data_IF_612702207603
#
_entry.id   IF_612702207603
#
_cell.length_a   1.000
_cell.length_b   1.000
_cell.length_c   1.000
_cell.angle_alpha   90.00
_cell.angle_beta   90.00
_cell.angle_gamma   90.00
#
_symmetry.space_group_name_H-M   'P 1'
#
loop_
_entity.id
_entity.type
_entity.pdbx_description
1 polymer ?
#
# COMPACT_ATOMS: atom_id res chain seq x y z
N UNK A 1 -5.09 -73.85 -15.81
CA UNK A 1 -4.80 -74.54 -17.22
C UNK A 1 -4.23 -73.48 -18.29
N UNK A 2 -3.08 -74.11 -18.24
CA UNK A 2 -2.49 -73.74 -19.88
C UNK A 2 -1.78 -72.50 -19.93
N UNK A 3 -0.46 -72.30 -19.34
CA UNK A 3 0.70 -72.38 -20.07
C UNK A 3 1.34 -72.40 -21.48
N UNK A 4 2.33 -71.36 -21.73
CA UNK A 4 3.09 -71.62 -22.92
C UNK A 4 4.07 -70.78 -23.15
N UNK A 5 5.26 -70.40 -23.59
CA UNK A 5 6.56 -70.96 -23.30
C UNK A 5 7.48 -70.79 -24.42
N UNK A 6 8.65 -69.98 -24.26
CA UNK A 6 10.14 -70.09 -24.67
C UNK A 6 10.26 -69.02 -26.23
N UNK A 7 11.60 -68.12 -26.75
CA UNK A 7 12.28 -68.59 -26.98
C UNK A 7 13.81 -67.54 -26.62
N UNK A 8 14.50 -68.36 -26.67
CA UNK A 8 16.62 -67.84 -26.09
C UNK A 8 16.83 -67.15 -27.57
N UNK A 9 17.91 -66.29 -27.18
CA UNK A 9 18.95 -66.06 -28.32
C UNK A 9 20.12 -65.61 -27.78
N UNK A 10 21.11 -66.22 -27.29
CA UNK A 10 22.31 -65.79 -26.86
C UNK A 10 23.68 -65.50 -27.83
N UNK A 11 24.49 -64.69 -28.67
CA UNK A 11 25.66 -64.19 -28.99
C UNK A 11 27.08 -63.93 -28.37
N UNK A 12 27.96 -64.66 -28.31
CA UNK A 12 28.92 -64.45 -27.42
C UNK A 12 30.31 -63.93 -28.08
N UNK A 13 31.10 -63.28 -27.13
CA UNK A 13 32.69 -63.06 -27.61
C UNK A 13 33.24 -61.64 -28.15
N UNK A 14 34.50 -61.78 -27.88
CA UNK A 14 35.23 -62.17 -26.79
C UNK A 14 35.97 -60.94 -26.16
N UNK A 15 36.59 -61.15 -25.33
CA UNK A 15 38.06 -60.82 -24.41
C UNK A 15 38.92 -60.42 -24.61
N UNK A 16 39.76 -58.97 -24.35
CA UNK A 16 41.04 -58.79 -23.71
C UNK A 16 41.50 -58.26 -22.57
N UNK A 17 42.56 -58.96 -21.88
CA UNK A 17 42.47 -58.64 -20.44
C UNK A 17 44.32 -58.39 -20.38
N UNK A 18 44.47 -56.81 -20.08
CA UNK A 18 45.65 -56.42 -19.90
C UNK A 18 45.50 -55.53 -18.42
N UNK A 19 46.61 -56.28 -17.83
CA UNK A 19 46.68 -56.05 -16.35
C UNK A 19 47.77 -54.77 -16.28
N UNK A 20 47.83 -54.34 -14.89
CA UNK A 20 48.91 -53.78 -13.80
C UNK A 20 48.18 -52.89 -12.72
N UNK A 21 48.20 -53.33 -11.63
CA UNK A 21 48.47 -52.63 -9.75
C UNK A 21 49.21 -51.55 -10.03
N UNK A 22 48.67 -50.33 -9.46
CA UNK A 22 49.63 -50.17 -8.24
C UNK A 22 49.18 -49.17 -6.99
N UNK A 23 48.78 -49.84 -6.07
CA UNK A 23 49.05 -49.38 -4.42
C UNK A 23 49.19 -47.67 -4.54
N UNK A 24 48.29 -46.84 -3.21
CA UNK A 24 47.37 -47.02 -2.41
C UNK A 24 47.18 -45.81 -1.61
N UNK A 25 45.91 -46.46 -0.35
CA UNK A 25 45.63 -44.86 0.21
C UNK A 25 45.15 -43.94 0.24
N UNK A 26 43.77 -43.35 0.38
CA UNK A 26 43.17 -42.84 1.71
C UNK A 26 41.98 -43.18 1.76
N UNK A 27 41.05 -43.37 2.57
CA UNK A 27 39.99 -43.33 3.27
C UNK A 27 39.71 -41.21 3.43
N UNK A 28 38.25 -40.84 2.99
CA UNK A 28 37.32 -40.36 3.92
C UNK A 28 36.78 -39.28 3.32
N UNK A 29 35.82 -39.29 4.09
CA UNK A 29 34.82 -38.06 3.48
C UNK A 29 33.51 -38.08 2.78
N UNK A 30 31.88 -38.76 3.30
CA UNK A 30 31.33 -38.50 2.45
C UNK A 30 30.85 -36.76 2.85
N UNK A 31 30.60 -35.98 0.98
CA UNK A 31 30.54 -34.94 1.77
C UNK A 31 28.97 -34.97 0.59
N UNK A 32 28.01 -35.15 1.42
CA UNK A 32 26.39 -34.11 1.59
C UNK A 32 26.59 -32.89 1.34
N UNK A 33 26.93 -32.68 0.29
CA UNK A 33 26.19 -30.90 0.41
C UNK A 33 25.35 -30.79 -1.01
N UNK A 34 24.26 -31.29 -0.66
CA UNK A 34 23.08 -30.90 -1.11
C UNK A 34 23.14 -29.54 -0.74
N UNK A 35 23.77 -28.27 -1.66
CA UNK A 35 23.65 -26.99 -1.26
C UNK A 35 22.19 -26.53 -1.89
N UNK A 36 20.90 -26.86 -1.17
CA UNK A 36 19.69 -26.07 -1.61
C UNK A 36 19.66 -24.65 -0.78
N UNK A 37 20.77 -23.82 -1.78
CA UNK A 37 20.81 -22.60 -1.42
C UNK A 37 20.41 -21.89 -2.79
N UNK A 38 18.62 -21.57 -3.10
CA UNK A 38 17.67 -21.43 -3.98
C UNK A 38 17.30 -20.02 -3.47
N UNK A 39 17.93 -19.31 -2.79
CA UNK A 39 17.92 -18.10 -1.90
C UNK A 39 18.43 -17.09 -2.68
N UNK A 40 17.53 -16.11 -3.50
CA UNK A 40 18.34 -15.05 -4.32
C UNK A 40 18.56 -13.90 -2.73
N UNK A 41 20.25 -13.21 -2.77
CA UNK A 41 20.48 -12.12 -2.04
C UNK A 41 19.62 -11.08 -3.00
N UNK A 42 19.54 -10.02 -1.95
CA UNK A 42 19.08 -8.85 -2.81
C UNK A 42 19.96 -7.62 -3.11
N UNK A 43 19.77 -7.93 -4.30
CA UNK A 43 20.24 -6.90 -5.16
C UNK A 43 20.47 -5.14 -4.92
N UNK A 44 21.75 -4.92 -3.89
CA UNK A 44 21.39 -3.44 -3.35
C UNK A 44 22.71 -2.56 -4.34
N UNK A 45 22.29 -1.07 -4.65
CA UNK A 45 23.29 -0.16 -5.02
C UNK A 45 24.65 -0.08 -4.08
N UNK A 46 25.90 0.31 -4.56
CA UNK A 46 27.07 0.45 -3.70
C UNK A 46 26.42 1.44 -3.09
N UNK A 47 25.79 2.91 -2.75
CA UNK A 47 25.42 3.72 -2.04
C UNK A 47 23.95 3.62 -2.09
N UNK A 48 23.38 4.28 -1.25
CA UNK A 48 22.01 4.18 -0.76
C UNK A 48 21.13 4.78 -1.65
N UNK A 49 20.17 4.48 -2.08
CA UNK A 49 19.15 5.42 -2.43
C UNK A 49 18.73 6.58 -1.54
N UNK A 50 17.77 7.58 -2.20
CA UNK A 50 17.70 8.95 -1.29
C UNK A 50 16.16 8.91 -1.29
N UNK A 51 15.82 8.22 0.18
CA UNK A 51 14.55 8.07 0.73
C UNK A 51 14.18 9.38 1.94
N UNK A 52 15.66 9.54 2.70
CA UNK A 52 15.32 10.30 3.25
C UNK A 52 14.94 11.79 3.17
N UNK A 53 15.62 12.40 2.18
CA UNK A 53 15.68 14.10 1.44
C UNK A 53 14.76 13.88 0.00
N UNK A 54 13.88 13.16 0.51
CA UNK A 54 12.84 13.32 -1.14
C UNK A 54 12.30 15.06 -0.65
N UNK A 55 12.87 16.00 -2.38
CA UNK A 55 12.30 17.11 -2.15
C UNK A 55 11.14 17.47 -2.74
N UNK A 56 10.62 17.88 -1.77
CA UNK A 56 9.09 18.22 -1.73
C UNK A 56 8.69 19.02 -2.78
N UNK A 57 7.68 19.09 -3.69
CA UNK A 57 7.30 20.51 -4.63
C UNK A 57 6.96 21.74 -3.15
N UNK A 58 6.74 22.54 -3.63
CA UNK A 58 6.44 23.65 -2.76
C UNK A 58 4.90 23.46 -2.33
N UNK A 59 3.77 23.17 -3.07
CA UNK A 59 2.21 22.92 -2.61
C UNK A 59 2.31 22.06 -1.68
N UNK A 60 3.03 20.81 -1.48
CA UNK A 60 3.23 20.08 -0.32
C UNK A 60 3.62 20.50 0.81
N UNK A 61 4.52 21.71 0.64
CA UNK A 61 4.87 22.31 2.29
C UNK A 61 4.43 23.96 2.46
N UNK A 62 3.53 24.26 1.65
CA UNK A 62 2.34 25.20 1.56
C UNK A 62 1.36 25.27 1.04
N UNK A 63 0.50 25.86 2.23
CA UNK A 63 -1.05 25.87 1.69
C UNK A 63 -1.21 27.08 1.12
N UNK A 64 -2.04 26.60 -0.18
CA UNK A 64 -2.36 27.88 -1.18
C UNK A 64 -3.82 28.26 -1.64
N UNK A 65 -4.61 27.01 -0.88
CA UNK A 65 -6.30 26.92 -0.75
C UNK A 65 -6.72 27.92 -0.06
N UNK A 66 -7.89 28.81 -0.68
CA UNK A 66 -8.01 30.04 -0.14
C UNK A 66 -9.03 29.94 1.31
N UNK A 67 -8.89 30.72 1.64
CA UNK A 67 -8.88 31.32 3.48
C UNK A 67 -10.48 30.72 3.67
N UNK A 68 -11.20 30.01 2.75
CA UNK A 68 -13.01 29.62 3.20
C UNK A 68 -12.80 28.20 3.13
N UNK A 69 -11.86 27.22 2.93
CA UNK A 69 -12.14 26.18 2.74
C UNK A 69 -11.62 25.64 4.06
N UNK A 70 -12.67 24.43 4.49
CA UNK A 70 -12.59 23.75 5.48
C UNK A 70 -10.98 23.08 6.30
N UNK A 71 -10.08 23.50 5.75
CA UNK A 71 -8.69 22.93 5.76
C UNK A 71 -7.54 24.27 5.78
N UNK A 72 -6.78 24.50 6.49
CA UNK A 72 -5.90 25.62 6.26
C UNK A 72 -4.71 24.80 6.42
N UNK A 73 -4.45 23.78 5.77
CA UNK A 73 -2.74 23.56 6.25
C UNK A 73 -2.70 22.28 4.77
N UNK A 74 -1.13 22.32 4.95
CA UNK A 74 -0.25 21.69 3.88
C UNK A 74 -0.33 20.13 4.33
N UNK A 75 0.33 19.32 3.85
CA UNK A 75 0.39 18.04 2.96
C UNK A 75 1.19 17.78 4.19
N UNK A 76 2.93 18.52 4.27
CA UNK A 76 3.45 18.15 5.26
C UNK A 76 3.14 18.24 7.23
N UNK A 77 1.98 19.55 6.92
CA UNK A 77 1.67 19.67 8.29
C UNK A 77 1.28 18.38 9.25
N UNK A 78 1.04 17.41 8.47
CA UNK A 78 0.25 15.56 8.53
C UNK A 78 1.60 14.82 8.22
N UNK A 79 2.81 15.15 8.49
CA UNK A 79 3.51 14.06 8.52
C UNK A 79 3.43 13.34 10.12
N UNK A 80 3.36 12.36 9.64
CA UNK A 80 3.42 11.30 11.12
C UNK A 80 4.82 10.62 11.52
N UNK A 81 5.98 10.78 10.96
CA UNK A 81 6.96 10.15 10.88
C UNK A 81 7.29 10.75 12.29
N UNK A 82 7.81 9.39 13.67
CA UNK A 82 8.04 10.10 14.98
C UNK A 82 9.26 10.27 15.08
N UNK A 83 9.64 11.01 16.04
CA UNK A 83 10.81 11.69 16.14
C UNK A 83 11.97 10.80 16.47
N UNK A 84 11.68 9.61 16.93
CA UNK A 84 12.54 8.24 17.72
C UNK A 84 12.60 7.47 16.02
N UNK A 85 12.37 7.25 15.08
CA UNK A 85 12.39 6.84 13.95
C UNK A 85 12.31 8.07 12.71
N UNK A 86 13.15 8.71 12.87
CA UNK A 86 12.79 9.44 11.36
C UNK A 86 13.69 8.61 9.97
N UNK A 87 13.12 8.96 8.68
CA UNK A 87 13.49 8.09 7.74
C UNK A 87 15.39 8.23 7.52
N UNK A 88 15.60 7.24 7.31
CA UNK A 88 17.30 7.32 6.51
C UNK A 88 17.35 6.36 5.86
N UNK A 89 18.22 6.68 4.91
CA UNK A 89 18.58 5.76 3.35
C UNK A 89 18.58 4.35 3.87
N UNK A 90 19.80 4.21 4.65
CA UNK A 90 20.08 3.05 5.16
C UNK A 90 18.82 2.34 6.13
N UNK A 91 18.20 3.08 6.95
CA UNK A 91 17.10 1.98 7.31
C UNK A 91 15.56 1.92 6.43
N UNK A 92 15.87 2.53 5.39
CA UNK A 92 14.16 2.56 4.26
C UNK A 92 14.90 1.52 3.40
N UNK A 93 16.46 1.59 3.20
CA UNK A 93 17.14 0.50 2.35
C UNK A 93 16.52 -1.33 3.06
N UNK A 94 16.92 -0.75 4.47
CA UNK A 94 16.45 -2.49 5.15
C UNK A 94 14.77 -2.38 5.45
N UNK A 95 14.16 -1.86 5.34
CA UNK A 95 12.36 -1.78 5.06
C UNK A 95 12.13 -2.13 3.83
N UNK A 96 12.75 -1.71 2.88
CA UNK A 96 12.66 -2.49 1.28
C UNK A 96 12.60 -3.74 1.57
N UNK A 97 13.94 -4.49 1.59
CA UNK A 97 14.41 -5.96 1.65
C UNK A 97 13.67 -6.73 2.26
N UNK A 98 12.85 -5.56 3.52
CA UNK A 98 12.02 -6.86 4.75
C UNK A 98 10.57 -7.01 3.66
N UNK A 99 10.08 -5.63 3.15
CA UNK A 99 8.99 -5.79 2.20
C UNK A 99 8.66 -6.46 1.27
N UNK A 100 9.85 -6.68 0.53
CA UNK A 100 9.70 -8.06 -0.34
C UNK A 100 10.10 -8.97 -0.39
N UNK A 101 11.07 -9.29 0.78
CA UNK A 101 11.52 -10.85 0.96
C UNK A 101 10.48 -11.95 1.65
N UNK A 102 9.75 -12.70 0.91
CA UNK A 102 8.83 -13.84 0.93
C UNK A 102 9.25 -14.64 1.85
N UNK A 103 10.45 -15.27 2.40
CA UNK A 103 10.81 -15.64 3.37
C UNK A 103 10.19 -15.29 4.94
N UNK A 104 9.76 -13.96 4.97
CA UNK A 104 9.02 -13.75 6.27
C UNK A 104 7.78 -14.10 6.09
N UNK A 105 7.31 -15.66 5.56
CA UNK A 105 5.95 -15.76 5.86
C UNK A 105 6.16 -16.96 5.96
N UNK A 106 5.32 -17.83 6.57
CA UNK A 106 4.90 -19.34 7.76
C UNK A 106 5.61 -20.34 6.80
N UNK A 107 5.53 -20.39 5.38
CA UNK A 107 5.81 -21.14 4.00
C UNK A 107 6.74 -20.49 3.41
N UNK A 108 7.03 -19.33 3.30
CA UNK A 108 8.11 -18.75 2.44
C UNK A 108 7.46 -18.04 1.08
N UNK A 109 5.96 -17.89 0.96
CA UNK A 109 5.63 -17.55 -0.32
C UNK A 109 4.56 -16.13 -0.34
N UNK A 110 4.22 -15.39 0.50
CA UNK A 110 4.42 -14.03 0.57
C UNK A 110 5.36 -13.26 1.14
N UNK A 111 5.19 -12.08 0.84
CA UNK A 111 5.66 -10.92 1.24
C UNK A 111 4.58 -9.36 1.62
N UNK A 112 4.68 -8.46 2.31
CA UNK A 112 4.16 -7.40 2.40
C UNK A 112 4.05 -6.66 0.97
N UNK A 113 4.87 -6.84 -0.79
CA UNK A 113 4.66 -6.72 -2.32
C UNK A 113 3.75 -7.62 -2.75
N UNK A 114 3.54 -8.89 -2.27
CA UNK A 114 2.56 -9.38 -2.49
C UNK A 114 1.27 -8.78 -2.58
N UNK A 115 0.46 -8.36 -1.56
CA UNK A 115 -0.19 -7.53 -1.60
C UNK A 115 -0.04 -6.09 -1.45
N UNK A 116 0.67 -5.42 -1.78
CA UNK A 116 1.23 -4.09 -2.13
C UNK A 116 2.14 -3.57 -3.37
N UNK A 117 1.80 -4.17 -4.44
CA UNK A 117 2.35 -4.20 -5.66
C UNK A 117 2.62 -2.41 -6.09
N UNK A 118 4.14 -2.25 -6.46
CA UNK A 118 4.52 -0.91 -6.11
C UNK A 118 3.94 -0.42 -7.86
N UNK A 119 3.61 -1.63 -8.74
CA UNK A 119 3.33 -0.48 -10.37
C UNK A 119 1.54 -0.58 -9.97
N UNK A 120 1.12 -0.98 -9.13
CA UNK A 120 -0.39 -1.12 -8.66
C UNK A 120 -0.27 0.62 -7.60
N UNK A 121 0.24 1.21 -7.48
CA UNK A 121 0.53 2.16 -6.49
C UNK A 121 0.86 1.41 -5.01
N UNK A 122 1.20 0.54 -4.89
CA UNK A 122 1.19 -0.20 -3.57
C UNK A 122 0.24 -0.84 -3.14
N UNK A 123 -0.94 -1.22 -4.02
CA UNK A 123 -2.28 -2.06 -4.10
C UNK A 123 -1.93 -3.28 -3.96
N UNK A 124 -3.61 -4.03 -4.22
CA UNK A 124 -3.40 -5.21 -4.87
C UNK A 124 -4.03 -5.03 -5.82
N UNK A 125 -4.02 -6.25 -7.07
CA UNK A 125 -5.02 -6.03 -7.69
C UNK A 125 -6.27 -7.15 -7.78
N UNK A 126 -6.30 -7.85 -7.11
CA UNK A 126 -7.25 -8.59 -6.48
C UNK A 126 -8.22 -8.16 -5.19
N UNK A 127 -9.47 -8.11 -5.43
CA UNK A 127 -10.81 -7.69 -4.50
C UNK A 127 -9.96 -7.54 -3.25
N UNK A 128 -9.61 -9.31 -2.63
CA UNK A 128 -9.12 -9.03 -1.21
C UNK A 128 -8.24 -9.99 -1.94
N UNK A 129 -7.26 -10.05 -0.68
CA UNK A 129 -5.67 -10.16 -1.37
C UNK A 129 -5.37 -11.82 -0.92
N UNK A 130 -4.93 -12.46 -1.34
CA UNK A 130 -4.52 -14.10 -0.77
C UNK A 130 -3.10 -13.98 -0.41
N UNK A 131 -3.21 -14.98 1.36
CA UNK A 131 -2.35 -14.82 1.57
C UNK A 131 -1.70 -16.33 1.67
N UNK A 132 -0.27 -16.48 2.85
CA UNK A 132 0.42 -17.58 2.66
C UNK A 132 -0.56 -19.00 2.66
N UNK A 133 -1.80 -19.27 2.66
CA UNK A 133 -2.32 -20.37 2.80
C UNK A 133 -3.33 -20.35 2.17
N UNK A 134 -3.10 -19.51 0.79
CA UNK A 134 -4.72 -19.49 -0.43
C UNK A 134 -5.85 -19.15 0.08
N UNK A 135 -5.80 -18.60 1.47
CA UNK A 135 -6.80 -17.48 2.35
C UNK A 135 -7.32 -16.09 1.71
N UNK A 136 -8.55 -15.67 1.56
CA UNK A 136 -8.82 -14.33 1.27
C UNK A 136 -8.43 -13.70 2.50
N UNK A 137 -8.26 -12.27 2.55
CA UNK A 137 -8.35 -11.01 3.64
C UNK A 137 -9.99 -10.54 3.72
N UNK A 138 -10.38 -10.18 4.76
CA UNK A 138 -11.60 -9.07 4.66
C UNK A 138 -11.75 -8.34 4.22
N UNK A 139 -10.95 -7.19 4.16
CA UNK A 139 -10.78 -6.25 3.29
C UNK A 139 -9.52 -6.04 2.02
N UNK A 140 -9.81 -5.26 1.26
CA UNK A 140 -8.73 -4.82 -0.43
C UNK A 140 -7.63 -4.71 0.42
N UNK A 141 -6.66 -4.03 0.26
CA UNK A 141 -5.01 -3.83 0.34
C UNK A 141 -5.48 -2.79 -0.03
N UNK A 142 -4.68 -1.70 1.04
CA UNK A 142 -5.20 -0.19 0.86
C UNK A 142 -3.87 0.34 -0.15
N UNK A 143 -3.84 1.09 -1.19
CA UNK A 143 -2.50 2.02 -1.75
C UNK A 143 -1.56 2.29 -0.04
N UNK A 144 -0.31 2.00 0.06
CA UNK A 144 0.39 2.73 0.42
C UNK A 144 1.09 4.35 0.02
N UNK A 145 0.94 4.61 -0.98
CA UNK A 145 1.41 5.52 -0.76
C UNK A 145 1.17 6.81 -0.55
N UNK A 146 1.52 8.34 0.02
CA UNK A 146 1.46 9.31 0.86
C UNK A 146 0.62 9.13 2.10
N UNK A 147 1.39 7.84 2.60
CA UNK A 147 0.74 7.26 3.95
C UNK A 147 1.31 8.26 5.06
N UNK A 148 2.10 8.90 4.75
CA UNK A 148 3.21 9.46 5.90
C UNK A 148 2.35 10.98 5.90
N UNK A 149 1.42 11.33 5.39
CA UNK A 149 0.58 12.59 5.84
C UNK A 149 -0.69 12.77 6.23
N UNK A 150 -1.10 11.04 6.91
CA UNK A 150 -2.11 10.92 7.65
C UNK A 150 -1.94 11.72 9.03
N UNK A 151 -2.93 12.76 9.32
CA UNK A 151 -2.80 13.40 10.29
C UNK A 151 -3.44 13.00 11.92
N UNK A 152 -3.95 11.90 11.80
CA UNK A 152 -4.05 10.78 13.08
C UNK A 152 -2.92 9.90 13.09
N UNK A 153 -2.47 10.21 12.87
CA UNK A 153 -0.89 8.84 12.43
C UNK A 153 -1.83 7.37 12.46
N UNK A 154 -2.89 6.90 12.28
CA UNK A 154 -3.42 5.59 12.75
C UNK A 154 -3.56 4.84 11.05
N UNK A 155 -3.77 3.68 11.35
CA UNK A 155 -3.59 2.87 9.74
C UNK A 155 -4.36 1.19 10.05
N UNK A 156 -4.79 1.10 8.98
CA UNK A 156 -5.63 0.20 8.35
C UNK A 156 -6.84 1.25 8.04
N UNK A 157 -7.74 0.58 7.24
CA UNK A 157 -9.40 1.04 6.77
C UNK A 157 -10.03 1.55 8.18
N UNK A 158 -9.65 0.93 9.14
CA UNK A 158 -10.28 0.61 10.40
C UNK A 158 -9.68 1.67 11.74
N UNK A 159 -8.28 1.92 10.91
CA UNK A 159 -7.46 2.92 12.06
C UNK A 159 -7.08 1.85 13.31
N UNK A 160 -7.11 0.56 13.24
CA UNK A 160 -7.21 0.03 14.61
C UNK A 160 -5.54 -0.10 14.84
N UNK A 161 -4.46 0.45 13.95
CA UNK A 161 -3.23 0.54 14.57
C UNK A 161 -2.97 1.80 14.52
N UNK A 162 -2.00 2.10 15.39
CA UNK A 162 -2.32 3.18 16.65
C UNK A 162 -0.70 4.49 15.73
N UNK A 163 -0.13 3.57 15.13
CA UNK A 163 0.98 3.45 14.79
C UNK A 163 1.14 3.05 13.23
N UNK A 164 2.68 3.23 12.11
CA UNK A 164 3.00 2.50 11.31
C UNK A 164 3.84 1.33 11.77
N UNK A 165 4.52 1.46 12.66
CA UNK A 165 5.35 0.44 13.41
C UNK A 165 4.39 -0.26 13.98
N UNK A 166 3.31 -0.27 14.85
CA UNK A 166 2.24 -1.51 14.97
C UNK A 166 1.75 -2.50 14.03
N UNK A 167 1.26 -0.96 12.96
CA UNK A 167 0.92 -1.64 11.50
C UNK A 167 1.51 -3.06 10.99
N UNK A 168 3.14 -2.78 10.74
CA UNK A 168 3.53 -3.53 9.91
C UNK A 168 4.17 -4.73 10.96
N UNK A 169 3.51 -5.18 11.74
CA UNK A 169 3.79 -6.37 12.82
C UNK A 169 2.75 -7.41 12.66
N UNK A 170 1.73 -6.30 12.69
CA UNK A 170 -0.12 -7.10 12.82
C UNK A 170 -0.18 -8.10 11.19
N UNK A 171 0.31 -8.41 10.41
CA UNK A 171 0.45 -8.76 8.84
C UNK A 171 0.95 -10.21 9.25
N UNK A 172 2.51 -10.25 9.69
CA UNK A 172 3.33 -11.12 10.27
C UNK A 172 2.79 -11.88 11.42
N UNK A 173 1.93 -11.83 12.30
CA UNK A 173 1.26 -12.43 12.86
C UNK A 173 -0.34 -12.83 12.60
N UNK A 174 -0.85 -12.34 11.80
CA UNK A 174 -2.32 -12.53 11.14
C UNK A 174 -2.21 -14.07 10.52
N UNK A 175 -2.83 -15.06 10.94
CA UNK A 175 -2.90 -16.21 10.30
C UNK A 175 -3.47 -16.49 8.75
N UNK A 176 -3.99 -15.32 8.23
CA UNK A 176 -4.51 -15.79 6.56
C UNK A 176 -3.22 -14.90 6.00
N UNK A 177 -2.75 -13.54 6.50
CA UNK A 177 -1.72 -12.82 5.76
C UNK A 177 -0.57 -13.66 5.66
N UNK A 178 0.50 -13.78 6.84
CA UNK A 178 1.59 -14.32 6.98
C UNK A 178 1.99 -15.44 7.77
N UNK A 179 1.00 -14.97 8.66
CA UNK A 179 1.02 -16.55 9.74
C UNK A 179 2.61 -16.84 10.42
N UNK A 180 3.31 -15.73 10.85
CA UNK A 180 4.64 -16.00 11.45
C UNK A 180 3.98 -15.88 13.30
N UNK A 181 4.69 -16.27 14.55
CA UNK A 181 4.83 -15.15 15.34
C UNK A 181 6.36 -14.30 15.56
N UNK A 182 6.63 -13.53 16.05
CA UNK A 182 7.38 -12.37 16.04
C UNK A 182 8.99 -12.79 16.33
N UNK A 183 8.69 -14.53 17.38
CA UNK A 183 9.82 -15.10 17.97
C UNK A 183 10.19 -15.37 16.64
N UNK A 184 9.47 -16.05 15.66
CA UNK A 184 9.90 -17.26 14.17
C UNK A 184 10.21 -15.96 13.24
N UNK A 185 9.77 -14.63 12.85
CA UNK A 185 10.29 -13.64 12.32
C UNK A 185 11.34 -13.05 12.35
N UNK A 186 12.28 -12.93 13.96
CA UNK A 186 13.62 -12.64 14.17
C UNK A 186 14.18 -13.64 13.96
N UNK A 187 13.98 -15.45 13.84
CA UNK A 187 14.80 -15.85 13.70
C UNK A 187 14.97 -16.62 11.99
N UNK A 188 14.24 -16.14 11.38
CA UNK A 188 14.23 -16.07 10.10
C UNK A 188 14.52 -15.27 9.48
N UNK A 189 14.97 -13.92 9.88
CA UNK A 189 15.45 -12.25 9.44
C UNK A 189 17.08 -12.66 10.33
N UNK A 190 17.41 -13.18 10.94
CA UNK A 190 18.29 -13.68 11.84
C UNK A 190 19.16 -14.70 10.87
N UNK A 191 18.73 -15.51 10.20
CA UNK A 191 19.19 -16.60 9.90
C UNK A 191 19.53 -15.98 8.00
N UNK A 192 18.94 -14.73 7.78
CA UNK A 192 19.83 -14.35 6.62
C UNK A 192 21.29 -13.86 6.41
N UNK A 193 22.10 -14.30 5.44
CA UNK A 193 23.45 -13.68 6.01
C UNK A 193 24.00 -11.73 5.79
N UNK A 194 22.59 -11.70 4.91
CA UNK A 194 22.42 -9.94 4.34
C UNK A 194 22.13 -9.39 5.61
N UNK A 195 20.84 -9.51 6.43
CA UNK A 195 20.61 -9.06 7.23
C UNK A 195 21.34 -8.12 8.11
N UNK A 196 22.51 -8.95 8.90
CA UNK A 196 22.77 -8.45 9.77
C UNK A 196 23.94 -7.10 9.34
N UNK A 197 24.19 -7.06 8.68
CA UNK A 197 24.87 -5.88 7.52
C UNK A 197 24.20 -4.44 7.75
N UNK A 198 23.14 -4.87 6.91
CA UNK A 198 21.68 -4.30 6.91
C UNK A 198 21.71 -3.26 8.10
N UNK A 199 21.29 -4.41 8.92
CA UNK A 199 20.72 -3.94 10.55
C UNK A 199 22.03 -2.69 11.34
N UNK A 200 23.35 -3.36 11.09
CA UNK A 200 24.52 -2.38 11.11
C UNK A 200 24.55 -1.38 10.62
N UNK A 201 24.11 -0.79 9.06
CA UNK A 201 23.97 0.61 8.61
C UNK A 201 22.74 1.18 9.18
N UNK A 202 21.10 0.78 9.44
CA UNK A 202 20.59 1.18 9.44
C UNK A 202 20.64 1.80 11.21
N UNK A 203 20.87 0.84 12.01
CA UNK A 203 21.00 1.07 13.51
C UNK A 203 22.31 1.43 14.58
N UNK A 204 23.36 1.05 13.56
CA UNK A 204 24.56 0.82 14.12
C UNK A 204 25.34 -0.35 14.63
N UNK A 205 23.97 -1.52 14.96
CA UNK A 205 24.78 -2.80 15.31
C UNK A 205 23.57 -4.41 14.65
N UNK A 206 24.21 -5.27 14.50
CA UNK A 206 23.30 -6.60 13.72
C UNK A 206 22.57 -6.66 14.68
N UNK A 207 22.42 -6.27 16.03
CA UNK A 207 20.78 -6.40 16.28
C UNK A 207 19.86 -7.04 15.80
N UNK A 208 19.37 -7.89 16.31
CA UNK A 208 17.65 -7.95 15.32
C UNK A 208 16.55 -7.76 16.07
N UNK A 209 15.52 -7.15 16.42
CA UNK A 209 14.26 -7.53 17.09
C UNK A 209 13.15 -7.27 16.31
N UNK A 210 12.40 -7.63 16.63
CA UNK A 210 10.97 -7.02 15.46
C UNK A 210 10.53 -5.50 16.12
N UNK A 211 10.82 -5.13 16.77
CA UNK A 211 10.82 -2.72 16.83
C UNK A 211 12.07 -3.06 15.75
N UNK A 212 12.92 -3.18 15.37
CA UNK A 212 14.01 -2.68 14.73
C UNK A 212 13.55 -2.81 13.30
N UNK A 213 12.95 -4.39 12.94
CA UNK A 213 11.90 -4.93 11.81
C UNK A 213 10.63 -3.84 11.09
N UNK A 214 9.84 -3.95 12.59
CA UNK A 214 9.05 -2.62 12.54
C UNK A 214 9.41 -1.25 12.18
N UNK A 215 10.40 -0.43 12.72
CA UNK A 215 10.80 0.63 12.49
C UNK A 215 11.63 0.75 11.11
N UNK A 216 12.22 -0.23 10.48
CA UNK A 216 12.73 -0.10 9.17
C UNK A 216 11.44 0.09 8.16
N UNK A 217 10.53 -1.09 8.17
CA UNK A 217 10.10 -1.52 7.39
C UNK A 217 9.00 0.15 7.37
N UNK A 218 8.62 0.84 8.21
CA UNK A 218 7.51 2.01 8.61
C UNK A 218 9.00 2.96 8.11
N UNK A 219 10.17 2.96 8.39
CA UNK A 219 10.50 4.28 7.37
C UNK A 219 10.80 4.02 5.57
N UNK A 220 10.65 3.04 4.91
CA UNK A 220 10.20 2.58 3.75
C UNK A 220 9.40 2.86 3.20
N UNK A 221 7.44 2.94 3.84
CA UNK A 221 6.43 3.01 3.79
C UNK A 221 6.13 4.39 3.88
N UNK A 222 6.93 5.36 4.84
CA UNK A 222 7.04 6.34 4.98
C UNK A 222 7.51 7.13 3.76
N UNK A 223 8.62 6.90 3.10
CA UNK A 223 9.53 7.30 1.94
C UNK A 223 8.24 7.00 0.58
N UNK A 224 7.55 6.12 0.84
CA UNK A 224 6.72 6.01 -0.51
C UNK A 224 5.67 7.17 -0.60
N UNK A 225 6.72 8.85 -1.46
CA UNK A 225 5.79 9.77 -1.46
C UNK A 225 5.88 10.40 -3.20
N UNK A 226 4.63 10.39 -3.64
CA UNK A 226 4.20 11.17 -5.01
C UNK A 226 4.36 12.37 -5.01
N UNK A 227 5.17 12.78 -5.89
CA UNK A 227 5.85 14.06 -6.09
C UNK A 227 6.48 14.63 -7.51
N UNK A 228 5.56 13.85 -8.47
CA UNK A 228 6.20 13.98 -10.03
C UNK A 228 5.13 13.55 -10.69
N UNK A 229 3.71 13.67 -10.24
CA UNK A 229 2.58 13.33 -11.09
C UNK A 229 2.12 14.41 -12.30
N UNK A 230 1.76 14.34 -13.44
CA UNK A 230 0.65 15.28 -13.85
C UNK A 230 0.14 16.35 -13.05
N UNK A 231 -0.23 15.81 -12.15
CA UNK A 231 -1.36 16.80 -11.45
C UNK A 231 0.15 17.91 -10.26
N UNK A 232 1.22 17.41 -9.79
CA UNK A 232 2.43 17.95 -9.20
C UNK A 232 2.73 19.16 -9.95
N UNK A 233 2.82 18.64 -11.61
CA UNK A 233 4.23 19.27 -12.40
C UNK A 233 2.75 20.68 -12.90
N UNK A 234 1.71 20.18 -13.29
CA UNK A 234 0.71 21.35 -13.63
C UNK A 234 0.67 22.18 -12.46
N UNK A 235 0.35 21.73 -11.40
CA UNK A 235 0.12 22.57 -9.67
C UNK A 235 1.27 23.46 -9.87
N UNK A 236 2.20 22.88 -10.39
CA UNK A 236 3.60 23.94 -9.99
C UNK A 236 3.44 25.28 -10.62
N UNK A 237 2.47 25.25 -11.71
CA UNK A 237 2.30 26.27 -12.99
C UNK A 237 2.11 27.60 -12.14
N UNK A 238 1.12 27.07 -11.44
CA UNK A 238 0.10 28.20 -10.67
C UNK A 238 0.07 28.37 -9.22
N UNK A 239 0.16 29.47 -8.47
CA UNK A 239 -0.28 29.97 -7.17
C UNK A 239 -1.66 29.88 -6.12
N UNK A 240 -2.24 28.60 -6.71
CA UNK A 240 -3.74 28.47 -6.56
C UNK A 240 -4.11 26.76 -6.63
N UNK A 241 -4.50 25.74 -6.19
CA UNK A 241 -5.35 25.11 -7.08
C UNK A 241 -6.82 24.87 -7.11
N UNK A 242 -7.37 25.58 -7.53
CA UNK A 242 -8.70 26.04 -7.64
C UNK A 242 -8.72 27.14 -9.02
N UNK A 243 -7.50 27.47 -9.53
CA UNK A 243 -7.58 28.01 -10.63
C UNK A 243 -7.41 27.05 -11.70
N UNK A 244 -7.46 27.33 -13.66
CA UNK A 244 -6.99 26.36 -14.35
C UNK A 244 -5.63 26.53 -14.20
N UNK A 245 -5.15 24.71 -15.05
CA UNK A 245 -3.74 24.81 -14.70
C UNK A 245 -3.37 24.64 -16.40
N UNK A 246 -2.40 25.62 -16.85
CA UNK A 246 -2.38 26.04 -18.49
C UNK A 246 -2.08 24.31 -18.98
N UNK A 247 -1.12 23.87 -18.34
CA UNK A 247 -0.99 22.04 -18.98
C UNK A 247 -2.48 21.27 -19.10
N UNK A 248 -3.04 21.72 -18.27
CA UNK A 248 -4.58 20.83 -18.40
C UNK A 248 -5.11 21.11 -19.30
N UNK A 249 -5.99 19.36 -20.03
CA UNK A 249 -7.07 19.65 -20.83
C UNK A 249 -7.72 20.72 -20.44
N UNK A 250 -9.25 20.90 -20.95
CA UNK A 250 -10.29 21.91 -20.49
C UNK A 250 -11.30 20.66 -19.46
N UNK A 251 -10.79 19.31 -20.19
CA UNK A 251 -11.81 18.08 -19.20
C UNK A 251 -11.15 17.89 -18.60
N UNK A 252 -9.56 17.85 -17.92
CA UNK A 252 -8.92 17.81 -16.64
C UNK A 252 -9.64 19.09 -16.24
N UNK A 253 -9.13 20.05 -16.64
CA UNK A 253 -9.49 21.55 -15.80
C UNK A 253 -10.70 21.61 -14.97
N UNK A 254 -11.92 21.35 -15.94
CA UNK A 254 -13.40 20.84 -15.14
C UNK A 254 -13.56 19.56 -14.44
N UNK A 255 -12.73 18.28 -14.86
CA UNK A 255 -12.78 17.56 -13.55
C UNK A 255 -11.92 18.17 -12.38
N UNK A 256 -11.20 18.65 -12.22
CA UNK A 256 -10.66 19.71 -10.98
C UNK A 256 -11.24 20.19 -10.78
N UNK A 257 -11.65 20.74 -11.60
CA UNK A 257 -12.85 22.15 -10.64
C UNK A 257 -14.07 21.56 -9.46
N UNK A 258 -14.53 20.33 -10.14
CA UNK A 258 -15.81 19.58 -9.88
C UNK A 258 -14.71 18.86 -8.81
N UNK A 259 -13.83 18.53 -8.24
CA UNK A 259 -12.94 17.81 -7.31
C UNK A 259 -12.83 18.90 -5.88
N UNK A 260 -12.66 20.11 -6.41
CA UNK A 260 -11.81 21.05 -5.83
C UNK A 260 -13.19 22.01 -5.38
N UNK A 261 -14.15 22.38 -5.90
CA UNK A 261 -14.84 23.29 -5.47
C UNK A 261 -16.01 23.27 -5.10
N UNK A 262 -16.68 24.05 -3.77
CA UNK A 262 -17.98 23.52 -3.56
C UNK A 262 -19.03 23.39 -4.60
N UNK A 263 -19.59 22.41 -5.16
CA UNK A 263 -21.25 22.49 -6.02
C UNK A 263 -22.63 22.98 -5.09
N UNK A 264 -23.35 23.35 -5.34
CA UNK A 264 -24.62 23.89 -5.08
C UNK A 264 -25.17 22.53 -5.73
N UNK A 265 -25.92 21.70 -5.16
CA UNK A 265 -26.96 20.69 -5.59
C UNK A 265 -28.57 21.22 -5.67
N UNK A 266 -29.76 19.91 -6.16
CA UNK A 266 -31.07 20.71 -6.71
C UNK A 266 -31.54 20.95 -5.42
N UNK A 267 -30.99 20.43 -4.24
CA UNK A 267 -31.38 20.74 -2.51
C UNK A 267 -31.23 21.44 -2.18
N UNK A 268 -30.53 22.19 -2.45
CA UNK A 268 -29.74 23.56 -1.86
C UNK A 268 -28.32 23.18 -1.00
N UNK A 269 -27.89 21.79 -0.43
CA UNK A 269 -26.83 21.80 -0.32
C UNK A 269 -25.84 22.17 -0.80
N UNK A 270 -24.36 22.19 -0.13
CA UNK A 270 -23.30 21.81 -0.74
C UNK A 270 -22.03 21.46 -0.49
N UNK A 271 -21.42 20.35 -1.61
CA UNK A 271 -20.58 19.42 -1.18
C UNK A 271 -19.23 19.73 -2.12
N UNK A 272 -18.32 19.22 -2.07
CA UNK A 272 -17.41 18.31 -2.57
C UNK A 272 -16.40 17.72 -2.43
N UNK A 273 -15.26 17.20 -3.24
CA UNK A 273 -14.66 15.67 -3.11
C UNK A 273 -13.37 16.34 -2.43
N UNK A 274 -12.62 17.26 -2.54
CA UNK A 274 -11.50 18.35 -1.68
C UNK A 274 -12.44 18.08 0.03
N UNK A 275 -13.24 17.83 0.46
CA UNK A 275 -13.63 18.17 1.95
C UNK A 275 -13.62 16.69 2.55
N UNK A 276 -13.29 15.25 1.68
CA UNK A 276 -12.83 14.66 2.53
C UNK A 276 -11.39 13.97 2.03
N UNK A 277 -10.97 14.89 0.99
CA UNK A 277 -9.80 13.99 0.46
C UNK A 277 -8.50 15.94 0.54
N UNK A 278 -8.50 16.05 1.57
CA UNK A 278 -8.19 17.45 1.82
C UNK A 278 -6.93 17.31 1.36
N UNK A 279 -5.91 18.66 1.53
CA UNK A 279 -4.43 19.06 1.41
C UNK A 279 -4.41 18.50 -0.45
N UNK A 280 -2.91 19.08 -0.66
CA UNK A 280 -2.13 18.42 -1.68
C UNK A 280 -1.99 17.05 -1.51
N UNK A 281 -2.12 16.21 -0.97
CA UNK A 281 -1.71 14.45 -0.34
C UNK A 281 -3.48 13.90 -0.57
N UNK A 282 -4.75 14.73 -0.98
CA UNK A 282 -5.78 13.79 -1.29
C UNK A 282 -6.33 12.60 -0.25
N UNK A 283 -5.71 12.69 1.03
CA UNK A 283 -5.89 11.71 2.11
C UNK A 283 -7.22 12.80 3.04
N UNK A 284 -7.53 11.16 3.67
CA UNK A 284 -9.04 11.92 5.08
C UNK A 284 -9.15 13.38 5.16
N UNK A 285 -10.55 13.34 5.65
CA UNK A 285 -10.73 14.62 6.44
C UNK A 285 -9.57 15.29 7.45
N UNK A 286 -9.58 16.56 8.08
CA UNK A 286 -8.30 16.72 9.07
C UNK A 286 -10.17 17.49 9.61
N UNK A 287 -9.75 16.82 11.33
CA UNK A 287 -11.07 16.81 12.27
C UNK A 287 -11.20 18.27 13.05
N UNK A 288 -12.24 19.13 12.56
CA UNK A 288 -12.84 20.19 13.30
C UNK A 288 -13.18 20.10 14.33
N UNK A 289 -12.45 19.95 15.11
CA UNK A 289 -12.63 20.25 16.76
C UNK A 289 -13.13 18.82 17.87
N UNK A 290 -13.67 19.19 18.92
CA UNK A 290 -12.98 18.66 20.07
C UNK A 290 -14.11 17.48 20.46
N UNK A 291 -13.18 16.49 20.58
CA UNK A 291 -13.94 14.60 20.83
C UNK A 291 -13.79 13.76 19.51
N UNK A 292 -13.41 13.94 18.08
CA UNK A 292 -12.94 12.93 17.39
C UNK A 292 -11.12 12.51 17.94
N UNK A 293 -11.52 10.93 17.71
CA UNK A 293 -10.22 10.50 17.67
C UNK A 293 -9.57 9.66 16.72
N UNK A 294 -10.42 10.10 15.62
CA UNK A 294 -9.84 9.71 13.88
C UNK A 294 -10.72 10.72 12.98
N UNK A 295 -10.32 10.44 11.90
CA UNK A 295 -10.30 11.07 10.40
C UNK A 295 -10.70 10.82 9.67
N UNK A 296 -11.80 9.53 9.84
CA UNK A 296 -12.80 8.39 9.18
C UNK A 296 -14.05 9.12 8.81
N UNK A 297 -14.53 8.34 7.88
CA UNK A 297 -16.06 8.78 7.25
C UNK A 297 -16.74 7.69 7.01
N UNK A 298 -18.04 7.57 6.92
CA UNK A 298 -19.16 7.00 5.99
C UNK A 298 -19.49 7.75 4.64
N UNK A 299 -19.74 6.67 3.94
CA UNK A 299 -19.64 7.66 2.50
C UNK A 299 -21.07 7.06 1.63
N UNK A 300 -21.63 6.48 2.25
CA UNK A 300 -22.94 5.22 2.32
C UNK A 300 -22.48 4.38 1.44
N UNK A 301 -21.60 3.51 1.02
CA UNK A 301 -21.99 2.39 0.61
C UNK A 301 -22.93 1.79 0.91
N UNK A 302 -23.20 1.14 2.42
CA UNK A 302 -24.28 0.93 2.52
C UNK A 302 -25.55 1.05 3.56
N UNK A 303 -26.72 1.00 3.17
CA UNK A 303 -27.46 1.54 4.13
C UNK A 303 -27.39 0.86 5.55
N UNK A 304 -27.01 0.00 5.68
CA UNK A 304 -27.16 -1.01 6.67
C UNK A 304 -25.56 -1.49 7.11
N UNK A 305 -24.36 -1.53 8.04
CA UNK A 305 -22.96 -2.11 8.36
C UNK A 305 -23.41 -3.08 9.04
N UNK A 306 -22.83 -4.80 8.23
CA UNK A 306 -23.48 -5.84 8.74
C UNK A 306 -21.83 -6.77 8.92
N UNK A 307 -21.55 -7.12 8.29
CA UNK A 307 -20.33 -8.31 7.86
C UNK A 307 -18.87 -7.33 8.37
N UNK A 308 -19.09 -5.61 8.62
CA UNK A 308 -17.38 -5.32 8.54
C UNK A 308 -18.23 -4.31 9.10
N UNK A 309 -17.89 -3.14 10.53
CA UNK A 309 -18.31 -2.42 11.22
C UNK A 309 -17.52 -0.99 11.00
N UNK A 310 -16.33 -1.57 10.18
CA UNK A 310 -15.31 -0.25 9.95
C UNK A 310 -14.51 -0.29 11.71
N UNK A 311 -14.52 0.94 12.21
CA UNK A 311 -13.47 1.85 12.76
C UNK A 311 -14.46 1.36 14.24
N UNK A 312 -16.14 1.33 14.55
CA UNK A 312 -16.63 0.18 15.01
C UNK A 312 -15.79 -0.99 16.48
N UNK A 313 -15.36 -1.49 15.80
CA UNK A 313 -15.28 -2.87 15.47
C UNK A 313 -13.99 -3.13 16.57
N UNK A 314 -13.38 -2.02 16.40
CA UNK A 314 -11.92 -1.74 17.29
C UNK A 314 -12.16 -0.38 18.37
N UNK A 315 -13.14 0.74 18.46
CA UNK A 315 -14.03 1.17 19.07
C UNK A 315 -14.70 0.32 20.62
N UNK A 316 -15.76 -0.43 19.56
CA UNK A 316 -17.46 -0.64 20.29
C UNK A 316 -18.33 0.38 20.34
N UNK A 317 -17.97 1.59 19.46
CA UNK A 317 -18.91 2.81 19.55
C UNK A 317 -19.93 3.04 19.09
N UNK A 318 -21.05 2.82 18.55
CA UNK A 318 -22.60 3.40 17.42
C UNK A 318 -21.74 4.12 16.72
N UNK A 319 -21.03 5.71 17.40
CA UNK A 319 -20.99 6.31 15.93
C UNK A 319 -20.07 6.16 15.39
N UNK A 320 -19.29 5.22 15.38
CA UNK A 320 -17.95 4.86 14.42
C UNK A 320 -18.66 3.75 13.59
N UNK A 321 -19.89 3.37 13.76
CA UNK A 321 -20.33 1.85 12.56
C UNK A 321 -20.04 2.51 11.29
N UNK A 322 -19.52 1.91 10.48
CA UNK A 322 -18.94 1.67 9.05
C UNK A 322 -18.68 2.53 8.76
N UNK A 323 -17.63 3.89 9.46
CA UNK A 323 -16.36 4.31 8.99
C UNK A 323 -15.29 3.76 8.80
N UNK A 324 -14.79 4.60 7.97
CA UNK A 324 -13.08 3.95 7.50
C UNK A 324 -12.47 4.97 6.54
N UNK A 325 -11.08 5.17 6.95
CA UNK A 325 -10.24 6.23 6.54
C UNK A 325 -10.54 6.53 5.11
N UNK A 326 -10.28 6.97 4.98
CA UNK A 326 -10.16 7.67 3.12
C UNK A 326 -8.78 7.77 2.70
N UNK A 327 -8.13 7.13 2.34
CA UNK A 327 -6.85 6.93 1.76
C UNK A 327 -6.57 8.11 0.50
N UNK A 328 -5.10 8.10 0.44
CA UNK A 328 -4.61 9.39 -0.46
C UNK A 328 -5.38 8.74 -2.02
N UNK A 329 -5.95 9.72 -2.87
CA UNK A 329 -5.95 9.52 -4.31
C UNK A 329 -4.88 9.66 -5.29
N UNK A 330 -3.92 9.65 -4.63
CA UNK A 330 -2.49 9.65 -4.92
C UNK A 330 -2.14 8.45 -5.56
N UNK A 331 -2.21 8.05 -7.05
CA UNK A 331 -2.12 7.21 -7.98
C UNK A 331 -3.46 6.22 -7.75
N UNK A 332 -4.67 6.63 -7.68
CA UNK A 332 -5.84 6.21 -7.59
C UNK A 332 -5.87 5.32 -9.13
N UNK A 333 -5.55 5.87 -10.04
CA UNK A 333 -5.72 5.21 -11.34
C UNK A 333 -5.35 3.83 -11.63
N UNK A 334 -4.51 3.64 -10.49
CA UNK A 334 -3.59 2.23 -10.87
C UNK A 334 -3.69 1.15 -9.54
N UNK A 335 -4.66 1.44 -9.23
CA UNK A 335 -4.93 0.67 -7.45
C UNK A 335 -6.29 0.10 -7.56
N UNK A 336 -6.92 -0.27 -8.77
CA UNK A 336 -7.94 -0.95 -8.98
C UNK A 336 -7.96 -2.28 -8.37
N UNK A 337 -9.04 -2.80 -7.57
CA UNK A 337 -10.35 -2.26 -7.32
C UNK A 337 -10.40 -1.37 -6.30
N UNK A 338 -11.95 -0.55 -6.04
CA UNK A 338 -11.53 0.23 -5.20
C UNK A 338 -12.35 0.13 -3.85
N UNK A 339 -12.51 0.59 -2.61
CA UNK A 339 -13.43 0.97 -1.59
C UNK A 339 -12.67 0.25 -0.41
N UNK A 340 -12.77 -0.30 0.66
CA UNK A 340 -12.47 -0.97 1.26
C UNK A 340 -12.86 -2.53 1.55
N UNK A 341 -13.93 -2.77 0.90
CA UNK A 341 -14.03 -4.31 0.05
C UNK A 341 -14.19 -4.80 -1.69
N UNK A 342 -13.23 -3.29 -2.18
CA UNK A 342 -13.07 -3.56 -3.89
C UNK A 342 -14.03 -3.74 -4.72
N UNK A 343 -15.42 -3.43 -4.29
CA UNK A 343 -16.76 -3.86 -5.10
C UNK A 343 -16.52 -2.77 -6.30
N UNK A 344 -15.68 -2.26 -6.74
CA UNK A 344 -15.61 -1.15 -7.75
C UNK A 344 -14.64 -1.15 -8.41
N UNK A 345 -14.51 -2.00 -10.06
CA UNK A 345 -13.83 -2.20 -10.74
C UNK A 345 -12.95 -0.56 -11.41
N UNK A 346 -13.93 -0.23 -11.30
CA UNK A 346 -13.46 1.11 -12.18
C UNK A 346 -13.50 2.20 -11.06
N UNK A 347 -13.17 3.82 -11.11
CA UNK A 347 -12.89 5.16 -10.87
C UNK A 347 -14.47 5.48 -11.71
N UNK A 348 -15.10 5.01 -13.24
CA UNK A 348 -16.45 5.43 -13.34
C UNK A 348 -17.59 5.03 -12.08
N UNK A 349 -17.23 3.02 -11.66
CA UNK A 349 -18.07 2.74 -10.85
C UNK A 349 -17.74 3.70 -9.46
N UNK A 350 -16.83 3.89 -8.94
CA UNK A 350 -16.74 5.09 -7.77
C UNK A 350 -17.20 6.09 -8.11
N UNK A 351 -17.35 7.08 -9.11
CA UNK A 351 -17.75 8.50 -9.51
C UNK A 351 -19.22 8.13 -9.30
N UNK A 352 -19.79 7.20 -9.81
CA UNK A 352 -21.36 6.44 -10.13
C UNK A 352 -21.96 6.44 -8.47
N UNK A 353 -21.07 5.97 -7.89
CA UNK A 353 -21.42 5.98 -6.61
C UNK A 353 -22.13 7.44 -5.77
N UNK A 354 -20.97 8.30 -6.10
CA UNK A 354 -21.10 10.14 -5.50
C UNK A 354 -22.10 10.55 -5.77
N UNK A 355 -22.42 10.45 -7.40
CA UNK A 355 -23.09 10.42 -7.89
C UNK A 355 -24.73 10.38 -7.76
N UNK A 356 -24.95 9.39 -8.00
CA UNK A 356 -26.58 9.00 -6.80
C UNK A 356 -26.74 7.14 -6.44
N UNK A 357 -25.50 6.62 -6.23
CA UNK A 357 -25.02 5.53 -5.37
C UNK A 357 -25.27 5.86 -3.57
N UNK A 358 -25.17 6.92 -3.12
CA UNK A 358 -24.87 7.27 -1.85
C UNK A 358 -26.25 6.85 -0.94
N UNK A 359 -26.17 5.71 -0.17
CA UNK A 359 -27.20 5.22 0.92
C UNK A 359 -27.26 6.20 1.88
N UNK A 360 -28.91 5.99 2.71
CA UNK A 360 -28.97 6.72 3.43
C UNK A 360 -28.34 5.76 5.51
N UNK A 361 -27.12 6.34 5.69
CA UNK A 361 -26.59 5.54 6.44
C UNK A 361 -26.63 6.44 7.64
N UNK A 362 -26.95 5.60 9.33
CA UNK A 362 -26.97 6.43 10.14
C UNK A 362 -25.62 7.12 10.55
N UNK A 363 -24.60 6.42 10.16
CA UNK A 363 -23.39 7.62 10.36
C UNK A 363 -22.74 8.07 9.26
N UNK A 364 -23.73 8.42 8.28
CA UNK A 364 -23.26 8.99 6.97
C UNK A 364 -22.54 10.51 7.44
N UNK A 365 -21.42 10.82 6.55
CA UNK A 365 -20.94 11.58 7.15
C UNK A 365 -21.27 12.64 6.33
N UNK A 366 -21.21 14.11 7.13
CA UNK A 366 -22.08 15.29 7.39
C UNK A 366 -21.98 16.34 6.15
N UNK A 367 -20.81 15.91 5.50
CA UNK A 367 -20.72 16.80 4.08
C UNK A 367 -21.62 15.95 3.16
N UNK A 368 -22.46 14.93 3.48
CA UNK A 368 -22.74 14.16 2.51
C UNK A 368 -24.28 13.97 2.78
N UNK A 369 -25.21 14.69 3.53
CA UNK A 369 -26.12 14.48 3.87
C UNK A 369 -26.53 16.24 3.69
N UNK A 370 -28.34 16.47 3.54
CA UNK A 370 -28.66 17.51 3.31
C UNK A 370 -29.02 18.17 4.17
N UNK A 371 -29.94 19.26 4.33
CA UNK A 371 -30.60 19.82 5.36
C UNK A 371 -31.95 19.03 6.11
N UNK A 372 -31.79 18.36 5.69
CA UNK A 372 -33.46 17.24 6.12
C UNK A 372 -32.56 16.05 6.56
N UNK A 373 -31.59 16.00 6.55
CA UNK A 373 -31.01 14.54 6.78
C UNK A 373 -30.89 13.59 5.86
N UNK A 374 -31.25 13.94 4.65
CA UNK A 374 -30.73 12.92 3.76
C UNK A 374 -29.52 12.65 3.29
N UNK A 375 -29.43 11.48 2.38
CA UNK A 375 -28.20 11.72 1.34
C UNK A 375 -28.24 12.76 0.17
N UNK A 376 -27.20 13.53 -0.07
CA UNK A 376 -27.12 14.10 -0.94
C UNK A 376 -26.81 13.58 -2.05
N UNK A 377 -27.02 13.65 -3.57
CA UNK A 377 -26.10 13.55 -5.02
C UNK A 377 -25.80 14.33 -5.47
N UNK A 378 -24.41 13.83 -6.20
CA UNK A 378 -24.40 14.99 -7.30
C UNK A 378 -25.01 15.21 -8.46
N UNK A 379 -25.48 14.24 -9.10
CA UNK A 379 -25.95 14.25 -10.12
C UNK A 379 -25.40 14.42 -11.01
N UNK A 380 -23.89 14.24 -11.51
CA UNK A 380 -23.27 14.63 -12.51
C UNK A 380 -23.83 13.94 -13.90
N UNK A 381 -23.45 15.07 -14.90
CA UNK A 381 -24.15 14.59 -16.00
C UNK A 381 -22.37 13.28 -16.80
N UNK A 382 -22.67 12.57 -17.80
CA UNK A 382 -21.49 11.78 -18.31
C UNK A 382 -20.33 12.54 -18.94
N UNK A 383 -20.24 13.67 -19.29
CA UNK A 383 -19.22 14.70 -18.99
C UNK A 383 -18.63 15.23 -17.96
N UNK A 384 -19.39 15.28 -17.08
CA UNK A 384 -19.04 15.44 -15.62
C UNK A 384 -18.06 14.60 -15.04
N UNK A 385 -18.48 13.43 -15.08
CA UNK A 385 -18.10 12.05 -14.71
C UNK A 385 -16.57 11.59 -15.16
N UNK A 386 -17.02 11.80 -16.59
CA UNK A 386 -15.50 11.90 -17.48
C UNK A 386 -14.63 12.57 -17.50
N UNK A 387 -15.09 14.16 -16.83
CA UNK A 387 -14.07 14.98 -16.54
C UNK A 387 -13.36 14.40 -15.23
N UNK A 388 -14.20 14.41 -13.95
CA UNK A 388 -13.98 13.41 -12.87
C UNK A 388 -12.63 12.60 -13.21
N UNK A 389 -13.12 11.50 -13.89
CA UNK A 389 -12.17 10.26 -14.09
C UNK A 389 -10.72 10.78 -15.03
N UNK A 390 -10.75 11.74 -16.23
CA UNK A 390 -9.56 12.48 -16.41
C UNK A 390 -8.91 13.16 -15.76
N UNK A 391 -9.12 14.09 -14.41
CA UNK A 391 -8.81 14.28 -12.99
C UNK A 391 -7.89 13.52 -12.31
N UNK A 392 -8.91 12.59 -11.83
CA UNK A 392 -8.22 11.28 -11.46
C UNK A 392 -6.76 10.95 -11.83
N UNK A 393 -6.59 10.61 -12.88
CA UNK A 393 -5.79 10.35 -13.83
C UNK A 393 -4.48 10.88 -14.00
N UNK A 394 -4.37 11.96 -13.62
CA UNK A 394 -3.61 12.93 -13.51
C UNK A 394 -2.71 12.64 -12.26
N UNK A 395 -3.25 12.61 -11.23
CA UNK A 395 -2.78 11.62 -10.17
C UNK A 395 -1.62 10.43 -9.71
N UNK A 396 -1.13 10.21 -11.35
CA UNK A 396 -0.54 8.67 -11.25
C UNK A 396 0.57 9.67 -11.64
N UNK A 397 1.96 8.80 -10.40
CA UNK A 397 2.99 9.21 -10.85
C UNK A 397 3.85 8.12 -11.04
N UNK A 398 3.99 7.69 -12.45
CA UNK A 398 5.12 7.11 -13.26
C UNK A 398 5.93 7.17 -12.82
N UNK A 399 6.83 8.18 -12.58
CA UNK A 399 8.23 8.53 -12.30
C UNK A 399 8.07 7.65 -10.77
N UNK A 400 7.59 7.26 -9.85
CA UNK A 400 7.85 7.16 -8.79
C UNK A 400 7.35 5.14 -9.21
N UNK A 401 6.08 5.12 -9.46
CA UNK A 401 5.68 3.73 -9.58
C UNK A 401 6.92 2.69 -10.91
N UNK A 402 7.55 3.45 -11.28
CA UNK A 402 8.90 2.65 -12.50
C UNK A 402 10.80 3.09 -11.63
N UNK A 403 10.34 3.87 -10.25
CA UNK A 403 12.14 4.26 -9.73
C UNK A 403 12.35 2.71 -8.75
N UNK A 404 13.53 2.66 -9.60
CA UNK A 404 14.29 1.30 -8.90
C UNK A 404 14.46 1.48 -7.50
N UNK A 405 14.52 2.49 -6.61
CA UNK A 405 13.99 2.62 -5.12
C UNK A 405 13.44 2.07 -4.62
N UNK A 406 12.25 1.86 -5.23
CA UNK A 406 10.78 1.31 -5.11
C UNK A 406 10.63 -0.08 -5.60
N UNK A 407 11.34 -0.81 -6.22
CA UNK A 407 11.32 -1.82 -6.89
C UNK A 407 11.34 -3.03 -6.58
N UNK A 408 11.54 -4.40 -6.17
CA UNK A 408 11.75 -5.61 -5.42
C UNK A 408 13.06 -5.62 -5.82
N UNK A 409 14.05 -5.71 -4.61
CA UNK A 409 15.99 -5.99 -4.72
C UNK A 409 16.16 -7.22 -4.94
N UNK A 410 15.00 -8.37 -4.97
CA UNK A 410 15.11 -9.59 -5.44
C UNK A 410 15.69 -10.21 -6.81
N UNK A 411 15.04 -9.35 -7.75
CA UNK A 411 14.47 -9.48 -9.32
C UNK A 411 16.21 -8.80 -9.94
#
# INVERSE_FOLDING_TARGET
MLQRLLTIGLIMGPVMVLSACNDSDNSDGIDDNISNSNGTEPSLPSEHFNYASIELPSHLTQNDFPDRFQFQHAAIDFDNTPNDNPITDAGATLGRVLFYDKKLSANGSVACASCHQAEHGFSDTNVLSTGFNGESTRRHSMSLVNATFYSSGKFFWDERASSLEEQVLMPFEDPIEMGLILAELEEIVTNQTYYPPLFNDAFGDDTISSDRIARALAQFIRSLVSTTSRYDIARSEVSSPVVDFPSFTEQENLGKDLFMLPRELDDGSSANCVGCHVTEAFLGPIPDGTGGTTDSTNNGLDAESTNDLGIMETTGERRDEGKFKAPSLRNIAVSAPYMHDGRFDTLQGVIEHYSSGIQSHPRLSAPLIDSEGNPIRFNFSEEEKAALVAFLNTLTDDEMLSDEKYSDPFD
#
